data_IF_218056006040
#
_entry.id   IF_218056006040
#
_cell.length_a   1.000
_cell.length_b   1.000
_cell.length_c   1.000
_cell.angle_alpha   90.00
_cell.angle_beta   90.00
_cell.angle_gamma   90.00
#
_symmetry.space_group_name_H-M   'P 1'
#
loop_
_entity.id
_entity.type
_entity.pdbx_description
1 polymer ?
#
# COMPACT_ATOMS: atom_id res chain seq x y z
N UNK A 1 -16.52 8.10 -17.90
CA UNK A 1 -16.30 6.76 -16.77
C UNK A 1 -15.78 7.50 -15.91
N UNK A 2 -16.23 7.28 -14.71
CA UNK A 2 -15.45 7.76 -13.42
C UNK A 2 -13.87 7.55 -13.12
N UNK A 3 -12.92 8.35 -12.71
CA UNK A 3 -11.78 8.34 -12.57
C UNK A 3 -11.53 7.54 -12.08
N UNK A 4 -10.38 6.70 -12.10
CA UNK A 4 -10.11 5.03 -11.01
C UNK A 4 -9.79 5.70 -9.88
N UNK A 5 -8.84 6.63 -9.82
CA UNK A 5 -9.52 7.13 -7.99
C UNK A 5 -10.93 7.40 -7.56
N UNK A 6 -12.04 7.89 -8.30
CA UNK A 6 -13.32 7.93 -7.39
C UNK A 6 -13.99 6.49 -7.68
N UNK A 7 -13.33 5.56 -8.35
CA UNK A 7 -14.10 4.27 -8.02
C UNK A 7 -13.62 3.82 -6.39
N UNK A 8 -12.32 4.06 -6.24
CA UNK A 8 -11.21 3.32 -5.00
C UNK A 8 -11.93 4.09 -4.21
N UNK A 9 -11.69 5.35 -3.87
CA UNK A 9 -12.38 6.36 -2.85
C UNK A 9 -13.89 6.10 -2.15
N UNK A 10 -14.99 5.55 -3.34
CA UNK A 10 -16.32 5.27 -3.09
C UNK A 10 -16.31 3.48 -2.78
N UNK A 11 -15.17 2.88 -3.33
CA UNK A 11 -15.65 1.55 -2.65
C UNK A 11 -16.13 1.18 -1.72
N UNK A 12 -17.16 -0.03 -1.76
CA UNK A 12 -17.47 -0.50 -0.08
C UNK A 12 -16.50 -1.24 0.52
N UNK A 13 -15.66 -1.67 -0.14
CA UNK A 13 -14.88 -2.67 0.49
C UNK A 13 -13.68 -2.18 0.81
N UNK A 14 -13.46 -0.24 0.75
CA UNK A 14 -12.25 0.44 0.65
C UNK A 14 -12.40 0.61 2.03
N UNK A 15 -11.01 0.58 3.18
CA UNK A 15 -10.76 1.02 4.24
C UNK A 15 -9.82 2.28 4.41
N UNK A 16 -10.45 2.68 5.46
CA UNK A 16 -9.55 3.95 6.01
C UNK A 16 -7.89 3.61 6.41
N UNK A 17 -6.92 4.41 5.63
CA UNK A 17 -5.68 4.25 5.74
C UNK A 17 -5.04 5.67 6.03
N UNK A 18 -3.83 5.60 6.90
CA UNK A 18 -3.09 6.59 6.83
C UNK A 18 -2.10 6.22 6.11
N UNK A 19 -1.04 7.52 5.39
CA UNK A 19 0.16 6.88 4.56
C UNK A 19 1.22 7.76 5.69
N UNK A 20 2.39 7.00 6.33
CA UNK A 20 3.68 7.40 6.38
C UNK A 20 4.95 7.55 5.66
N UNK A 21 5.52 8.42 5.80
CA UNK A 21 7.02 7.99 5.14
C UNK A 21 8.29 8.12 6.02
N UNK A 22 9.15 6.65 6.33
CA UNK A 22 10.06 7.25 6.96
C UNK A 22 10.82 7.93 6.13
N UNK A 23 12.61 8.90 7.18
CA UNK A 23 13.39 9.16 6.45
C UNK A 23 14.25 8.39 5.79
N UNK A 24 14.66 8.17 4.72
CA UNK A 24 15.82 7.47 3.95
C UNK A 24 16.88 7.92 4.79
N UNK A 25 17.09 9.05 5.29
CA UNK A 25 18.96 9.48 5.61
C UNK A 25 19.03 9.07 7.27
N UNK A 26 17.83 8.81 8.40
CA UNK A 26 17.44 9.30 9.19
C UNK A 26 16.74 8.13 9.91
N UNK A 27 17.26 6.82 10.02
CA UNK A 27 16.56 5.71 10.34
C UNK A 27 15.73 6.19 11.65
N UNK A 28 16.56 6.82 12.72
CA UNK A 28 15.99 7.19 14.22
C UNK A 28 14.81 8.28 14.08
N UNK A 29 15.01 9.17 13.17
CA UNK A 29 13.74 10.18 12.38
C UNK A 29 12.22 9.78 12.86
N UNK A 30 11.41 10.38 13.28
CA UNK A 30 10.19 10.41 13.41
C UNK A 30 9.56 10.25 11.50
N UNK A 31 8.46 8.95 11.39
CA UNK A 31 8.23 8.90 9.67
C UNK A 31 7.39 10.39 9.37
N UNK A 32 7.41 11.14 8.64
CA UNK A 32 6.44 11.80 7.54
C UNK A 32 4.97 11.39 7.99
N UNK A 33 4.14 11.94 8.37
CA UNK A 33 2.67 11.79 8.25
C UNK A 33 2.24 12.18 7.00
N UNK A 34 1.94 11.86 5.63
CA UNK A 34 1.30 12.39 4.72
C UNK A 34 0.28 12.35 4.39
N UNK A 35 -0.81 11.53 5.35
CA UNK A 35 -2.14 12.07 5.58
C UNK A 35 -3.39 11.29 5.49
N UNK A 36 -4.40 11.44 4.91
CA UNK A 36 -5.53 10.13 5.41
C UNK A 36 -5.80 9.90 3.33
N UNK A 37 -6.04 8.57 3.38
CA UNK A 37 -6.58 7.90 2.28
C UNK A 37 -7.85 6.86 2.39
N UNK A 38 -7.90 6.29 1.29
CA UNK A 38 -8.73 5.02 1.03
C UNK A 38 -8.01 3.84 0.28
N UNK A 39 -7.57 2.27 1.26
CA UNK A 39 -6.95 1.10 0.35
C UNK A 39 -7.63 0.40 0.76
N UNK A 40 -8.18 -0.01 -0.72
CA UNK A 40 -8.75 -1.15 -1.12
C UNK A 40 -7.50 -2.48 -1.84
N UNK A 41 -7.81 -3.69 -0.52
CA UNK A 41 -7.02 -5.06 -1.00
C UNK A 41 -7.80 -5.35 -2.05
N UNK A 42 -7.08 -6.01 -2.67
CA UNK A 42 -7.81 -6.74 -4.10
C UNK A 42 -7.34 -8.62 -3.93
N UNK A 43 -6.23 -9.13 -3.13
CA UNK A 43 -6.18 -10.33 -2.73
C UNK A 43 -4.75 -10.35 -2.68
N UNK A 44 -4.39 -11.37 -2.11
CA UNK A 44 -3.03 -12.13 -2.29
C UNK A 44 -2.08 -11.99 -3.68
N UNK A 45 -0.64 -11.46 -3.10
CA UNK A 45 -0.19 -10.86 -4.42
C UNK A 45 0.55 -12.53 -4.69
N UNK A 46 0.28 -12.78 -6.48
CA UNK A 46 0.52 -14.07 -7.46
C UNK A 46 1.08 -13.65 -8.30
N UNK A 47 2.60 -13.83 -7.97
CA UNK A 47 3.84 -13.54 -8.83
C UNK A 47 3.38 -14.19 -9.89
N UNK A 48 4.05 -13.30 -10.96
CA UNK A 48 4.21 -13.33 -12.67
C UNK A 48 4.35 -14.97 -12.89
N UNK A 49 3.58 -16.00 -13.97
CA UNK A 49 3.56 -17.16 -14.53
C UNK A 49 4.41 -17.32 -14.81
N UNK A 50 5.30 -16.51 -15.73
CA UNK A 50 6.75 -16.42 -16.18
C UNK A 50 8.22 -16.29 -15.89
N UNK A 51 7.76 -15.82 -14.44
CA UNK A 51 9.05 -16.04 -13.15
C UNK A 51 9.18 -17.57 -13.28
N UNK A 52 10.60 -17.92 -13.03
CA UNK A 52 11.19 -19.14 -12.81
C UNK A 52 11.14 -19.21 -10.60
N UNK A 53 11.47 -20.25 -10.22
CA UNK A 53 11.90 -20.57 -8.95
C UNK A 53 12.55 -19.50 -8.59
N UNK A 54 13.67 -19.27 -8.93
CA UNK A 54 14.63 -18.08 -8.41
C UNK A 54 14.05 -16.75 -8.51
N UNK A 55 13.43 -16.40 -9.37
CA UNK A 55 12.98 -14.98 -9.71
C UNK A 55 11.79 -14.50 -8.31
N UNK A 56 10.74 -15.89 -8.01
CA UNK A 56 9.82 -15.85 -6.76
C UNK A 56 10.94 -15.82 -5.26
N UNK A 57 11.90 -16.59 -5.79
CA UNK A 57 12.34 -16.36 -4.13
C UNK A 57 13.39 -14.98 -4.20
N UNK A 58 14.00 -14.61 -4.74
CA UNK A 58 14.72 -13.24 -5.28
C UNK A 58 13.92 -12.23 -4.92
N UNK A 59 12.36 -12.21 -5.17
CA UNK A 59 11.52 -11.37 -5.04
C UNK A 59 10.83 -10.98 -3.70
N UNK A 60 10.68 -12.23 -3.11
CA UNK A 60 10.00 -12.32 -1.49
C UNK A 60 11.04 -12.33 -0.91
N UNK A 61 12.16 -12.54 -0.90
CA UNK A 61 13.48 -12.27 -0.19
C UNK A 61 13.47 -13.48 0.94
N UNK A 62 13.35 -12.76 2.60
CA UNK A 62 13.18 -13.02 3.87
C UNK A 62 11.88 -13.17 3.99
N UNK A 63 11.12 -12.69 3.44
CA UNK A 63 9.61 -12.33 4.01
C UNK A 63 8.43 -13.37 3.05
N UNK A 64 7.76 -13.64 4.34
CA UNK A 64 6.74 -14.76 4.17
C UNK A 64 6.04 -14.50 3.08
N UNK A 65 5.98 -14.98 1.95
CA UNK A 65 5.03 -14.89 1.02
C UNK A 65 3.64 -15.05 0.78
N UNK A 66 2.91 -15.49 2.19
CA UNK A 66 1.64 -14.99 2.32
C UNK A 66 0.96 -13.10 3.39
N UNK A 67 2.08 -12.88 4.00
CA UNK A 67 2.45 -11.53 4.26
C UNK A 67 1.78 -10.42 2.72
N UNK A 68 2.16 -10.83 1.62
CA UNK A 68 2.11 -9.79 0.11
C UNK A 68 0.53 -9.86 -0.10
N UNK A 69 0.05 -9.09 -0.21
CA UNK A 69 -1.00 -8.35 -0.67
C UNK A 69 -1.15 -7.64 -2.16
N UNK A 70 -2.15 -7.64 -2.55
CA UNK A 70 -2.62 -6.42 -3.97
C UNK A 70 -3.36 -5.54 -3.17
N UNK A 71 -3.38 -4.25 -3.70
CA UNK A 71 -3.91 -3.35 -3.43
C UNK A 71 -4.24 -1.83 -4.37
N UNK A 72 -5.03 -1.36 -4.15
CA UNK A 72 -5.19 0.19 -4.54
C UNK A 72 -5.26 1.38 -3.57
N UNK A 73 -4.23 2.24 -3.94
CA UNK A 73 -4.33 3.30 -2.52
C UNK A 73 -4.72 4.31 -3.16
N UNK A 74 -5.33 5.58 -2.73
CA UNK A 74 -6.35 6.91 -3.23
C UNK A 74 -5.69 7.64 -2.17
N UNK A 75 -5.19 8.86 -2.01
CA UNK A 75 -5.02 9.89 -1.13
C UNK A 75 -6.81 10.47 -1.27
N UNK A 76 -7.41 10.97 0.06
CA UNK A 76 -8.67 11.83 0.64
C UNK A 76 -8.43 12.96 -0.50
N UNK A 77 -7.46 13.92 -0.19
CA UNK A 77 -7.21 14.87 -0.64
C UNK A 77 -7.40 15.23 -2.53
N UNK A 78 -7.65 16.27 -2.55
CA UNK A 78 -7.72 17.10 -3.85
C UNK A 78 -6.27 17.13 -4.78
N UNK A 79 -6.10 16.48 -5.83
CA UNK A 79 -5.07 16.56 -6.52
C UNK A 79 -4.87 17.61 -6.99
N UNK A 80 -3.45 18.24 -6.96
CA UNK A 80 -2.85 19.53 -6.59
C UNK A 80 -3.79 20.14 -5.79
N UNK A 81 -3.52 19.80 -4.72
CA UNK A 81 -3.26 20.65 -3.41
C UNK A 81 -1.90 20.44 -2.56
N UNK A 82 -2.08 20.82 -1.65
CA UNK A 82 -0.61 20.53 -0.78
C UNK A 82 -0.63 19.39 0.13
N UNK A 83 -1.60 18.91 0.14
CA UNK A 83 -1.70 17.99 0.85
C UNK A 83 -2.33 16.59 0.18
N UNK A 84 -2.02 16.64 -1.24
CA UNK A 84 -1.91 15.34 -1.80
C UNK A 84 -0.80 15.02 -2.02
N UNK A 85 -0.98 13.61 -1.83
CA UNK A 85 -0.03 12.54 -1.86
C UNK A 85 -0.39 11.39 -2.92
N UNK A 86 1.02 10.83 -3.26
CA UNK A 86 0.83 9.52 -3.74
C UNK A 86 2.01 8.71 -2.84
N UNK A 87 1.17 6.94 -2.81
CA UNK A 87 2.79 6.58 -1.93
C UNK A 87 3.25 5.82 -2.61
N UNK A 88 4.80 5.93 -2.47
CA UNK A 88 5.83 5.18 -2.65
C UNK A 88 6.41 3.91 -2.17
N UNK A 89 7.27 3.14 -3.05
CA UNK A 89 7.86 1.82 -2.33
C UNK A 89 8.70 2.53 -1.13
N UNK A 90 8.65 1.96 0.08
CA UNK A 90 8.92 2.13 1.59
C UNK A 90 8.42 3.15 2.18
N UNK A 91 7.18 3.80 1.85
CA UNK A 91 5.95 4.16 2.46
C UNK A 91 5.53 2.98 3.65
N UNK A 92 4.55 3.48 4.68
CA UNK A 92 3.51 2.34 5.51
C UNK A 92 2.68 2.78 5.31
N UNK A 93 2.02 2.01 5.79
CA UNK A 93 0.21 2.32 5.20
C UNK A 93 -0.46 1.75 6.77
N UNK A 94 -1.14 2.32 7.58
CA UNK A 94 -1.70 1.92 9.01
C UNK A 94 -3.06 1.94 8.25
N UNK A 95 -4.11 0.80 8.69
CA UNK A 95 -5.08 0.14 8.06
C UNK A 95 -5.85 0.13 9.12
N UNK A 96 -7.18 1.06 8.95
CA UNK A 96 -8.42 1.00 10.07
C UNK A 96 -9.15 -0.66 9.13
N UNK A 97 -9.12 -1.38 10.02
CA UNK A 97 -9.63 -2.70 9.84
C UNK A 97 -11.26 -2.77 10.30
N UNK A 98 -12.16 -3.29 10.01
CA UNK A 98 -13.39 -3.13 10.19
C UNK A 98 -13.41 -3.53 11.71
N UNK A 99 -12.62 -4.12 12.58
CA UNK A 99 -12.85 -4.96 13.62
C UNK A 99 -12.36 -3.37 14.67
N UNK A 100 -12.01 -2.57 14.29
CA UNK A 100 -10.84 -1.39 15.39
C UNK A 100 -9.80 -1.61 15.04
N UNK A 101 -8.99 -2.75 14.34
CA UNK A 101 -7.82 -2.84 14.78
C UNK A 101 -7.32 -1.94 13.59
N UNK A 102 -6.07 -1.28 14.47
CA UNK A 102 -4.67 -1.00 12.99
C UNK A 102 -3.99 -2.05 13.08
N UNK A 103 -3.38 -2.04 11.52
CA UNK A 103 -2.94 -3.34 10.56
C UNK A 103 -1.73 -2.45 9.78
N UNK A 104 -0.66 -2.56 9.95
CA UNK A 104 0.31 -2.37 10.03
C UNK A 104 0.30 -3.03 7.97
N UNK A 105 1.27 -2.00 7.10
CA UNK A 105 1.81 -2.50 6.22
C UNK A 105 2.65 -1.80 5.06
N UNK A 106 4.04 -2.57 4.86
CA UNK A 106 5.30 -1.61 4.25
C UNK A 106 4.48 -1.69 2.67
N UNK A 107 4.58 -0.38 2.16
CA UNK A 107 4.69 -0.53 0.37
C UNK A 107 6.05 -1.03 -0.28
N UNK A 108 5.74 -2.48 -0.72
CA UNK A 108 7.10 -3.21 -1.15
C UNK A 108 6.77 -2.67 -2.72
N UNK A 109 6.12 -2.84 -3.54
CA UNK A 109 6.18 -2.22 -4.69
C UNK A 109 4.77 -1.50 -5.57
N UNK A 110 5.44 -0.99 -6.29
CA UNK A 110 3.96 -0.19 -7.11
C UNK A 110 4.14 -0.40 -8.73
N UNK A 111 3.43 -0.18 -9.50
CA UNK A 111 3.21 -0.35 -11.26
C UNK A 111 2.01 0.52 -11.37
N UNK A 112 2.07 1.48 -12.55
CA UNK A 112 1.24 2.24 -13.17
C UNK A 112 0.40 1.47 -14.59
N UNK A 113 -0.84 1.04 -14.13
CA UNK A 113 -1.75 0.17 -14.54
C UNK A 113 -2.55 1.23 -15.79
N UNK A 114 -3.25 0.87 -16.94
CA UNK A 114 -4.63 1.28 -17.30
C UNK A 114 -5.86 1.82 -16.14
N UNK A 115 -5.57 1.06 -15.05
CA UNK A 115 -6.48 1.04 -14.23
C UNK A 115 -6.14 1.94 -12.52
N UNK A 116 -4.86 2.39 -13.28
CA UNK A 116 -4.62 2.80 -12.20
C UNK A 116 -3.01 2.73 -11.29
N UNK A 117 -2.57 3.42 -10.29
CA UNK A 117 -1.51 2.92 -9.65
C UNK A 117 -1.73 1.34 -8.65
N UNK A 118 -1.02 0.18 -8.83
CA UNK A 118 -1.28 -0.73 -8.39
C UNK A 118 -0.15 -1.26 -7.25
N UNK A 119 -0.45 -1.45 -5.95
CA UNK A 119 0.58 -1.59 -4.76
C UNK A 119 0.54 -3.12 -4.47
N UNK A 120 1.72 -3.60 -4.15
CA UNK A 120 2.12 -4.52 -3.39
C UNK A 120 2.41 -4.00 -2.48
N UNK A 121 1.55 -5.05 -1.05
CA UNK A 121 2.07 -4.18 0.13
C UNK A 121 2.64 -5.61 1.45
N UNK A 122 3.07 -5.66 2.34
CA UNK A 122 3.74 -6.76 2.67
C UNK A 122 3.07 -6.43 4.09
N UNK A 123 1.94 -7.21 4.34
CA UNK A 123 1.59 -7.00 6.02
C UNK A 123 2.68 -7.34 6.91
N UNK A 124 2.69 -6.41 7.96
CA UNK A 124 3.12 -6.47 9.19
C UNK A 124 2.87 -6.57 10.28
N UNK A 125 3.37 -8.12 11.05
CA UNK A 125 2.75 -8.78 11.60
C UNK A 125 3.15 -9.07 12.87
N UNK A 126 4.57 -8.15 12.95
CA UNK A 126 4.73 -7.74 14.48
C UNK A 126 3.71 -7.23 15.59
N UNK A 127 3.74 -7.86 16.51
CA UNK A 127 2.30 -7.62 17.47
C UNK A 127 3.54 -6.43 18.27
N UNK A 128 2.59 -5.09 18.13
CA UNK A 128 2.59 -3.60 18.51
C UNK A 128 2.62 -4.23 20.31
#
# INVERSE_FOLDING_TARGET
MPHPRQEILNHPDALDCTVYRPDEQDPDAEEQDLGDGKVLITGAFEPPQDWDAHQREDYYGEEDPTHFVTAHIECLAKPATRDFFMPESGDYVAVQSNQGEVVMYYVYDHEETEHGRHYVLIRDDEEL
#
